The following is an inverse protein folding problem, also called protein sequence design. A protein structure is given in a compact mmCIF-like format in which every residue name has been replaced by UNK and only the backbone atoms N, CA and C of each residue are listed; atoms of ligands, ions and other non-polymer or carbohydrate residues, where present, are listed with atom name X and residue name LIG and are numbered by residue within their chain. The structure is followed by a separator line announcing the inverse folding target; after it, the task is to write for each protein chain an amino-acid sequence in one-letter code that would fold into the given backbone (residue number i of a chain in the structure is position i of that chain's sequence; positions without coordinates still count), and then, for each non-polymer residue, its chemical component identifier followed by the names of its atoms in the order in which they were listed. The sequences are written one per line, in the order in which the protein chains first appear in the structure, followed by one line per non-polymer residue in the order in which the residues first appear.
data_IF_929782198772
#
_entry.id   IF_929782198772
#
_cell.length_a   1.000
_cell.length_b   1.000
_cell.length_c   1.000
_cell.angle_alpha   90.00
_cell.angle_beta   90.00
_cell.angle_gamma   90.00
#
_symmetry.space_group_name_H-M   'P 1'
#
loop_
_entity.id
_entity.type
_entity.pdbx_description
1 polymer ?
#
# COMPACT_ATOMS: atom_id res chain seq x y z
N UNK A 1 -4.24 2.37 -2.68
CA UNK A 1 -4.59 3.69 -2.64
C UNK A 1 -3.69 4.70 -2.01
N UNK A 2 -3.16 5.54 -3.04
CA UNK A 2 -1.78 6.18 -2.36
C UNK A 2 -2.64 7.52 -2.30
N UNK A 3 -2.18 7.99 -0.79
CA UNK A 3 -2.69 9.58 -0.54
C UNK A 3 -1.18 10.48 0.37
N UNK A 4 -1.13 11.63 -0.06
CA UNK A 4 -0.58 12.65 -0.29
C UNK A 4 -0.90 13.44 0.76
N UNK A 5 -0.06 14.65 1.31
CA UNK A 5 -0.39 15.39 2.52
C UNK A 5 -0.34 15.10 3.69
N UNK A 6 0.01 13.89 4.38
CA UNK A 6 0.44 13.34 5.74
C UNK A 6 -1.04 13.20 6.52
N UNK A 7 -1.89 13.39 5.82
CA UNK A 7 -3.48 13.09 6.71
C UNK A 7 -3.26 11.08 6.50
N UNK A 8 -3.37 10.67 7.38
CA UNK A 8 -3.59 8.95 7.27
C UNK A 8 -5.43 9.21 7.04
N UNK A 9 -5.88 9.32 6.39
CA UNK A 9 -7.41 9.37 6.23
C UNK A 9 -8.24 8.78 4.81
N UNK A 10 -8.79 7.85 4.46
CA UNK A 10 -9.55 7.83 3.18
C UNK A 10 -10.30 8.79 2.84
N UNK A 11 -11.06 10.17 3.39
CA UNK A 11 -11.73 10.95 3.19
C UNK A 11 -12.82 10.53 2.64
N UNK A 12 -13.77 9.57 2.71
CA UNK A 12 -14.84 9.13 2.01
C UNK A 12 -14.29 9.01 0.38
N UNK A 13 -12.94 8.61 -0.03
CA UNK A 13 -13.03 8.09 -1.48
C UNK A 13 -12.53 6.35 -1.72
N UNK A 14 -13.62 6.03 -2.49
CA UNK A 14 -13.13 4.99 -3.11
C UNK A 14 -13.60 3.83 -1.96
N UNK A 15 -14.56 3.83 -0.48
CA UNK A 15 -14.59 2.75 0.47
C UNK A 15 -14.69 1.39 -0.11
N UNK A 16 -15.66 1.22 -1.10
CA UNK A 16 -15.65 -0.11 -1.13
C UNK A 16 -14.64 -0.95 -2.44
N UNK A 17 -14.11 -0.02 -3.29
CA UNK A 17 -12.81 -0.80 -4.13
C UNK A 17 -11.63 -0.53 -3.48
N UNK A 18 -11.37 -0.17 -2.38
CA UNK A 18 -10.07 -0.06 -1.12
C UNK A 18 -10.18 -0.83 -0.40
N UNK A 19 -11.34 -1.38 -0.31
CA UNK A 19 -11.71 -2.86 0.92
C UNK A 19 -10.46 -3.31 1.20
N UNK A 20 -9.79 -3.67 0.01
CA UNK A 20 -8.92 -4.85 0.44
C UNK A 20 -7.41 -4.38 -0.72
N UNK A 21 -7.20 -2.81 -0.99
CA UNK A 21 -6.00 -2.64 -1.44
C UNK A 21 -5.62 -1.89 -0.65
N UNK A 22 -4.09 -1.93 -0.88
CA UNK A 22 -3.06 -1.82 -0.28
C UNK A 22 -3.09 -0.29 0.61
N UNK A 23 -2.87 0.19 1.24
CA UNK A 23 -3.02 2.06 1.44
C UNK A 23 -1.69 2.56 1.78
N UNK A 24 -1.39 3.81 1.30
CA UNK A 24 0.25 3.92 0.96
C UNK A 24 -0.24 5.27 1.47
N UNK A 25 0.96 5.79 2.53
CA UNK A 25 0.45 7.80 2.97
C UNK A 25 1.82 8.16 2.86
N UNK A 26 1.90 9.49 2.44
CA UNK A 26 3.32 10.19 2.32
C UNK A 26 2.67 11.75 2.56
N UNK A 27 3.74 12.28 3.75
CA UNK A 27 3.95 13.31 3.65
C UNK A 27 4.08 14.19 2.86
N UNK A 28 4.75 13.72 1.64
CA UNK A 28 4.94 14.62 0.76
C UNK A 28 3.62 15.82 -0.11
N UNK A 29 3.69 16.47 -0.17
CA UNK A 29 2.32 17.49 -0.83
C UNK A 29 2.13 16.94 -2.24
N UNK A 30 1.13 16.98 -2.64
CA UNK A 30 0.93 16.40 -3.84
C UNK A 30 1.60 17.38 -5.07
N UNK A 31 2.14 18.57 -4.91
CA UNK A 31 2.89 19.56 -5.90
C UNK A 31 4.37 18.92 -5.88
N UNK A 32 4.78 18.19 -5.04
CA UNK A 32 5.80 17.63 -5.03
C UNK A 32 5.80 16.60 -4.98
N UNK A 33 4.94 15.53 -5.25
CA UNK A 33 4.86 14.23 -5.68
C UNK A 33 5.41 14.02 -6.84
N UNK A 34 6.55 13.66 -7.69
CA UNK A 34 7.47 13.03 -8.47
C UNK A 34 7.35 11.63 -8.42
N UNK A 35 8.22 11.28 -9.73
CA UNK A 35 8.25 9.96 -10.36
C UNK A 35 9.15 8.94 -9.49
N UNK A 36 10.22 9.60 -8.72
CA UNK A 36 10.38 8.89 -7.48
C UNK A 36 9.74 8.25 -6.63
N UNK A 37 8.63 9.10 -5.72
CA UNK A 37 7.89 9.30 -4.99
C UNK A 37 6.85 8.11 -5.61
N UNK A 38 6.56 7.84 -6.51
CA UNK A 38 5.83 6.87 -7.38
C UNK A 38 6.47 5.33 -7.34
N UNK A 39 7.52 5.52 -7.92
CA UNK A 39 8.48 3.54 -7.57
C UNK A 39 8.17 3.89 -5.87
N UNK A 40 8.80 4.77 -5.15
CA UNK A 40 8.77 4.32 -3.94
C UNK A 40 7.50 3.42 -3.23
N UNK A 41 6.47 4.00 -3.48
CA UNK A 41 5.23 3.45 -3.02
C UNK A 41 4.86 2.23 -4.27
N UNK A 42 5.03 2.13 -4.73
CA UNK A 42 5.12 0.61 -5.43
C UNK A 42 6.22 -0.71 -4.61
N UNK A 43 6.93 -0.22 -4.57
CA UNK A 43 8.37 -1.16 -4.23
C UNK A 43 7.82 -1.28 -2.41
N UNK A 44 7.16 -0.22 -1.61
CA UNK A 44 6.45 -0.90 -0.88
C UNK A 44 5.15 -1.92 -1.04
N UNK A 45 4.45 -1.51 -2.15
CA UNK A 45 3.29 -2.35 -2.23
C UNK A 45 4.11 -3.77 -2.73
N UNK A 46 4.86 -4.04 -3.00
CA UNK A 46 5.20 -5.22 -3.54
C UNK A 46 5.95 -5.84 -2.33
N UNK A 47 6.37 -5.31 -1.22
CA UNK A 47 6.91 -5.65 0.22
C UNK A 47 5.76 -5.89 1.06
N UNK A 48 4.75 -5.55 0.59
CA UNK A 48 3.61 -6.12 1.47
C UNK A 48 2.91 -6.92 1.04
N UNK A 49 3.01 -7.92 2.24
CA UNK A 49 2.50 -9.66 2.47
C UNK A 49 1.22 -9.83 2.29
N UNK A 50 0.55 -9.99 1.50
CA UNK A 50 -0.99 -10.25 1.37
C UNK A 50 -1.07 -11.81 2.85
N UNK A 51 -1.51 -11.22 3.85
CA UNK A 51 -2.74 -12.18 4.95
C UNK A 51 -3.49 -13.06 4.77
N UNK A 52 -4.20 -12.55 2.99
CA UNK A 52 -5.24 -13.50 2.55
C UNK A 52 -4.51 -13.78 1.45
N UNK A 53 -3.72 -14.14 1.15
CA UNK A 53 -3.28 -15.05 0.49
C UNK A 53 -2.12 -15.79 0.41
N UNK A 54 -1.09 -15.51 1.46
CA UNK A 54 -0.26 -16.18 2.35
C UNK A 54 0.99 -15.65 2.17
N UNK A 55 2.30 -15.68 2.16
CA UNK A 55 3.73 -15.24 2.12
C UNK A 55 4.19 -16.44 1.89
N UNK A 56 5.31 -16.29 0.74
CA UNK A 56 5.85 -17.38 0.47
C UNK A 56 6.51 -18.65 1.37
N UNK A 57 7.15 -17.63 2.33
CA UNK A 57 7.73 -18.36 3.13
C UNK A 57 6.78 -19.18 4.30
N UNK A 58 5.45 -18.72 4.74
CA UNK A 58 4.58 -19.20 5.80
C UNK A 58 3.63 -20.37 4.78
N UNK A 59 3.62 -20.39 3.88
CA UNK A 59 3.44 -21.81 2.63
C UNK A 59 4.46 -22.94 2.49
N UNK A 60 5.04 -22.73 3.12
CA UNK A 60 6.71 -24.03 3.19
C UNK A 60 6.23 -24.01 4.37
N UNK A 61 6.10 -23.79 5.30
CA UNK A 61 6.35 -24.20 6.81
C UNK A 61 5.03 -24.80 7.45
N UNK A 62 4.30 -24.59 6.32
CA UNK A 62 2.67 -25.22 6.84
C UNK A 62 2.57 -26.77 6.54
N UNK A 63 3.77 -27.12 5.22
CA UNK A 63 3.46 -28.37 4.21
C UNK A 63 4.60 -29.54 4.99
N UNK A 64 5.21 -28.98 6.46
CA UNK A 64 6.36 -29.67 6.26
C UNK A 64 5.91 -29.89 7.88
#
# INVERSE_FOLDING_TARGET
LIRTGGDIRISNFLLWQAAYSELYFTGVFWPDFDEECFYEAILDFQKKERRFGKTSEQLEKENQ
#
